data_IF_138901345166
#
_entry.id   IF_138901345166
#
_cell.length_a   1.000
_cell.length_b   1.000
_cell.length_c   1.000
_cell.angle_alpha   90.00
_cell.angle_beta   90.00
_cell.angle_gamma   90.00
#
_symmetry.space_group_name_H-M   'P 1'
#
loop_
_entity.id
_entity.type
_entity.pdbx_description
1 polymer ?
#
# COMPACT_ATOMS: atom_id res chain seq x y z
N UNK A 1 -2.50 0.70 0.26
CA UNK A 1 -4.18 1.52 -0.28
C UNK A 1 -4.34 2.53 -0.73
N UNK A 2 -4.87 2.76 -1.40
CA UNK A 2 -5.33 4.43 -2.23
C UNK A 2 -5.89 4.95 -0.86
N UNK A 3 -6.08 6.06 -1.38
CA UNK A 3 -7.60 7.07 -0.73
C UNK A 3 -8.73 6.75 -0.99
N UNK A 4 -9.76 6.86 0.18
CA UNK A 4 -11.07 6.72 -0.33
C UNK A 4 -11.75 7.74 -1.24
N UNK A 5 -12.63 7.41 -2.18
CA UNK A 5 -13.22 8.01 -2.73
C UNK A 5 -13.88 9.48 -2.26
N UNK A 6 -13.38 11.02 -2.51
CA UNK A 6 -13.67 11.95 -1.88
C UNK A 6 -12.34 12.54 -1.03
N UNK A 7 -11.65 12.00 -0.86
CA UNK A 7 -10.08 12.37 -0.05
C UNK A 7 -8.94 12.58 -1.29
N UNK A 8 -8.40 13.58 -0.96
CA UNK A 8 -6.70 13.88 -1.19
C UNK A 8 -5.92 12.73 -1.42
N UNK A 9 -5.67 12.08 -3.04
CA UNK A 9 -5.03 11.36 -3.02
C UNK A 9 -5.70 9.96 -3.48
N UNK A 10 -6.92 10.36 -4.06
CA UNK A 10 -7.78 9.47 -4.70
C UNK A 10 -7.67 8.92 -5.67
N UNK A 11 -7.30 10.36 -6.74
CA UNK A 11 -6.46 9.29 -7.93
C UNK A 11 -5.09 9.23 -8.08
N UNK A 12 -4.45 9.28 -7.36
CA UNK A 12 -3.04 8.78 -7.57
C UNK A 12 -2.89 7.45 -7.29
N UNK A 13 -3.92 6.35 -6.79
CA UNK A 13 -3.76 5.73 -6.59
C UNK A 13 -2.70 5.04 -5.70
N UNK A 14 -3.02 3.82 -5.37
CA UNK A 14 -1.91 2.68 -3.91
C UNK A 14 -0.26 2.88 -4.15
N UNK A 15 0.36 3.81 -3.52
CA UNK A 15 1.76 3.95 -3.50
C UNK A 15 2.27 2.49 -3.78
N UNK A 16 2.04 1.78 -3.06
CA UNK A 16 2.55 0.34 -3.01
C UNK A 16 2.20 -0.24 -4.69
N UNK A 17 0.88 -0.41 -4.41
CA UNK A 17 -0.31 -1.46 -5.41
C UNK A 17 0.19 -0.90 -7.30
N UNK A 18 0.32 0.12 -7.17
CA UNK A 18 0.75 1.14 -8.58
C UNK A 18 2.33 0.60 -8.71
N UNK A 19 3.03 0.85 -7.65
CA UNK A 19 4.72 0.29 -7.94
C UNK A 19 4.67 -1.13 -8.07
N UNK A 20 4.31 -2.02 -7.54
CA UNK A 20 3.80 -3.52 -8.23
C UNK A 20 3.03 -3.98 -9.12
N UNK A 21 1.89 -2.89 -9.54
CA UNK A 21 1.54 -3.29 -11.09
C UNK A 21 2.38 -2.93 -11.64
N UNK A 22 3.58 -2.14 -11.81
CA UNK A 22 4.47 -1.52 -13.06
C UNK A 22 5.91 -2.65 -12.66
N UNK A 23 5.74 -3.37 -11.56
CA UNK A 23 7.13 -3.80 -11.80
C UNK A 23 6.67 -5.20 -10.95
N UNK A 24 5.83 -6.19 -11.36
CA UNK A 24 5.39 -7.25 -10.75
C UNK A 24 6.35 -8.05 -10.24
N UNK A 25 7.55 -8.19 -10.91
CA UNK A 25 8.73 -9.07 -10.15
C UNK A 25 9.35 -8.37 -9.43
N UNK A 26 9.31 -8.18 -7.89
CA UNK A 26 9.97 -7.28 -7.27
C UNK A 26 10.18 -7.59 -5.54
N UNK A 27 11.13 -6.97 -5.07
CA UNK A 27 10.96 -7.35 -3.81
C UNK A 27 10.86 -6.48 -2.86
N UNK A 28 9.53 -6.53 -1.82
CA UNK A 28 9.06 -5.39 -1.29
C UNK A 28 9.66 -5.52 0.25
N UNK A 29 10.31 -4.18 0.46
CA UNK A 29 11.02 -4.36 2.17
C UNK A 29 9.94 -3.60 2.52
N UNK A 30 9.69 -4.39 4.33
CA UNK A 30 8.66 -3.50 4.89
C UNK A 30 9.48 -2.83 6.26
N UNK A 31 9.64 -1.56 6.68
CA UNK A 31 10.38 -1.33 7.88
C UNK A 31 9.64 -0.98 8.50
N UNK A 32 10.06 -1.59 9.56
CA UNK A 32 9.39 -1.26 11.36
C UNK A 32 8.01 -1.55 11.20
N UNK A 33 7.41 -2.53 10.52
CA UNK A 33 6.12 -3.29 10.28
C UNK A 33 5.33 -3.45 12.06
N UNK A 34 6.05 -3.55 13.01
CA UNK A 34 5.42 -3.49 13.96
C UNK A 34 4.97 -2.24 14.83
N UNK A 35 4.91 -1.13 13.98
CA UNK A 35 4.55 0.09 14.21
C UNK A 35 3.44 0.70 13.64
N UNK A 36 3.15 -0.65 12.70
CA UNK A 36 1.23 -0.24 11.69
C UNK A 36 0.30 -0.28 12.43
N UNK A 37 -0.63 0.14 11.88
CA UNK A 37 -2.05 -0.08 12.52
C UNK A 37 -2.39 -1.16 12.47
N UNK A 38 -3.21 -1.84 13.08
CA UNK A 38 -3.35 -3.50 12.47
C UNK A 38 -3.96 -3.43 11.96
N UNK A 39 -4.97 -2.82 10.93
CA UNK A 39 -5.78 -3.10 9.77
C UNK A 39 -4.72 -3.57 8.77
N UNK A 40 -3.40 -2.79 8.92
CA UNK A 40 -2.33 -3.00 7.81
C UNK A 40 -1.75 -4.70 7.83
N UNK A 41 -2.00 -5.32 8.73
CA UNK A 41 -1.91 -6.61 8.72
C UNK A 41 -2.95 -7.90 7.99
N UNK A 42 -4.00 -7.05 8.28
CA UNK A 42 -5.05 -7.72 7.58
C UNK A 42 -4.99 -7.55 5.89
N UNK A 43 -4.32 -6.77 5.34
CA UNK A 43 -4.17 -6.09 4.14
C UNK A 43 -3.27 -7.16 3.25
N UNK A 44 -2.34 -8.04 3.68
CA UNK A 44 -1.37 -8.39 3.99
C UNK A 44 -1.14 -9.92 4.20
N UNK A 45 -2.17 -10.23 4.17
CA UNK A 45 -2.88 -11.84 4.80
C UNK A 45 -3.74 -11.99 4.01
#
# INVERSE_FOLDING_TARGET
VGAPPGYVGYDEGGQLTEKVRRKPYSVLLLDEIEKAHPDVYNILL
#
